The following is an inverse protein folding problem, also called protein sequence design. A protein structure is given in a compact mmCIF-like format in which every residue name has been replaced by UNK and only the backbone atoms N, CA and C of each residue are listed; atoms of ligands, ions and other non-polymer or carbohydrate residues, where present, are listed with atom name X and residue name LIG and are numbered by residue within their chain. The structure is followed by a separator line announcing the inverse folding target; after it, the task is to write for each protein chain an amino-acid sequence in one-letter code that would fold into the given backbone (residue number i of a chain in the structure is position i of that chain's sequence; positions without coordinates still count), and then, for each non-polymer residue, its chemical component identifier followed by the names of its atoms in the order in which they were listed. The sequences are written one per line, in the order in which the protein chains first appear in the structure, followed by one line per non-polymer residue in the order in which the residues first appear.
data_IF_716607015886
#
_entry.id   IF_716607015886
#
_cell.length_a   1.000
_cell.length_b   1.000
_cell.length_c   1.000
_cell.angle_alpha   90.00
_cell.angle_beta   90.00
_cell.angle_gamma   90.00
#
_symmetry.space_group_name_H-M   'P 1'
#
loop_
_entity.id
_entity.type
_entity.pdbx_description
1 polymer ?
#
# COMPACT_ATOMS: atom_id res chain seq x y z
N UNK A 1 -24.72 -17.18 8.72
CA UNK A 1 -23.80 -17.27 7.37
C UNK A 1 -23.17 -15.90 7.45
N UNK A 2 -21.86 -16.05 6.93
CA UNK A 2 -21.63 -15.15 7.27
C UNK A 2 -21.13 -14.29 5.64
N UNK A 3 -21.78 -12.85 5.97
CA UNK A 3 -21.96 -11.78 4.82
C UNK A 3 -21.06 -11.33 3.73
N UNK A 4 -20.13 -11.34 4.81
CA UNK A 4 -19.01 -10.34 4.54
C UNK A 4 -17.42 -11.39 3.98
N UNK A 5 -17.18 -11.91 2.72
CA UNK A 5 -16.26 -12.72 2.77
C UNK A 5 -14.99 -11.74 1.58
N UNK A 6 -14.16 -11.73 2.07
CA UNK A 6 -12.74 -11.60 1.64
C UNK A 6 -12.04 -12.56 1.63
N UNK A 7 -11.54 -12.78 -0.12
CA UNK A 7 -10.70 -13.78 -0.76
C UNK A 7 -9.03 -13.95 0.46
N UNK A 8 -8.77 -14.57 -0.18
CA UNK A 8 -6.86 -14.80 0.89
C UNK A 8 -6.47 -13.48 0.15
N UNK A 9 -6.49 -13.29 -1.19
CA UNK A 9 -5.86 -12.73 -1.98
C UNK A 9 -6.39 -10.93 -1.30
N UNK A 10 -7.48 -11.00 -1.43
CA UNK A 10 -7.92 -9.79 -0.27
C UNK A 10 -7.16 -9.21 0.62
N UNK A 11 -6.85 -10.09 1.55
CA UNK A 11 -6.42 -10.24 2.74
C UNK A 11 -4.88 -10.36 2.78
N UNK A 12 -4.32 -10.68 1.77
CA UNK A 12 -2.71 -10.26 1.98
C UNK A 12 -2.67 -8.97 1.43
N UNK A 13 -3.49 -8.63 0.01
CA UNK A 13 -3.51 -7.32 -0.14
C UNK A 13 -3.24 -6.27 1.02
N UNK A 14 -4.48 -6.03 1.56
CA UNK A 14 -4.88 -5.34 2.61
C UNK A 14 -3.94 -5.70 3.37
N UNK A 15 -3.29 -6.87 3.96
CA UNK A 15 -1.75 -6.17 4.81
C UNK A 15 -0.10 -5.89 4.31
N UNK A 16 -0.25 -6.05 3.33
CA UNK A 16 0.69 -5.36 2.36
C UNK A 16 0.72 -3.95 2.51
N UNK A 17 -0.55 -3.56 2.28
CA UNK A 17 -1.09 -2.01 1.83
C UNK A 17 -0.91 -1.66 3.39
N UNK A 18 -1.34 -1.68 4.08
CA UNK A 18 -0.95 -1.18 5.72
C UNK A 18 0.22 -1.36 5.85
N UNK A 19 1.11 -2.24 5.43
CA UNK A 19 2.43 -2.41 5.85
C UNK A 19 3.35 -0.93 5.46
N UNK A 20 2.63 -1.16 3.80
CA UNK A 20 3.30 0.43 3.26
C UNK A 20 3.30 1.50 3.70
N UNK A 21 1.65 1.51 4.19
CA UNK A 21 1.58 2.80 4.66
C UNK A 21 2.60 3.36 5.93
N UNK A 22 2.88 2.08 6.72
CA UNK A 22 3.24 2.35 7.68
C UNK A 22 4.76 2.93 7.55
N UNK A 23 5.53 2.59 6.51
CA UNK A 23 6.30 2.50 5.86
C UNK A 23 6.82 3.79 5.39
N UNK A 24 5.67 4.18 4.72
CA UNK A 24 5.61 5.33 4.16
C UNK A 24 5.74 6.87 4.76
N UNK A 25 4.79 6.68 6.21
CA UNK A 25 4.69 7.37 7.15
C UNK A 25 6.48 7.58 7.56
N UNK A 26 6.92 6.40 8.47
CA UNK A 26 7.55 6.19 9.74
C UNK A 26 9.38 5.97 8.86
N UNK A 27 9.06 6.40 7.78
CA UNK A 27 10.43 5.99 7.04
C UNK A 27 10.35 7.61 6.20
N UNK A 28 11.69 7.71 5.43
CA UNK A 28 12.35 8.12 4.06
C UNK A 28 12.71 7.32 2.84
N UNK A 29 11.93 6.16 3.09
CA UNK A 29 12.14 5.13 1.60
C UNK A 29 11.72 5.30 0.55
N UNK A 30 12.15 4.99 -0.27
CA UNK A 30 11.39 5.44 -2.04
C UNK A 30 10.45 4.83 -2.04
N UNK A 31 9.44 5.46 -2.82
CA UNK A 31 8.52 4.12 -3.08
C UNK A 31 8.69 2.74 -3.41
N UNK A 32 9.76 2.80 -4.49
CA UNK A 32 10.00 2.11 -5.22
C UNK A 32 10.73 0.85 -3.82
N UNK A 33 11.46 0.95 -3.06
CA UNK A 33 12.17 0.28 -2.30
C UNK A 33 10.91 -0.33 -1.17
N UNK A 34 9.62 0.02 -1.00
CA UNK A 34 8.92 0.29 -0.20
C UNK A 34 8.07 -0.91 -0.98
N UNK A 35 7.67 -0.69 -1.80
CA UNK A 35 6.63 -1.51 -3.14
C UNK A 35 7.49 -2.94 -3.20
N UNK A 36 9.05 -2.98 -3.09
CA UNK A 36 9.70 -4.07 -3.48
C UNK A 36 9.55 -4.66 -1.57
N UNK A 37 9.57 -4.16 -0.45
CA UNK A 37 9.52 -4.49 0.62
C UNK A 37 8.55 -5.25 0.95
N UNK A 38 7.08 -5.10 0.54
CA UNK A 38 5.65 -5.03 1.10
C UNK A 38 5.56 -6.44 -0.12
N UNK A 39 6.12 -7.03 -0.90
CA UNK A 39 6.02 -7.78 -1.34
C UNK A 39 5.96 -7.72 -2.86
N UNK A 40 5.98 -6.56 -3.65
CA UNK A 40 5.51 -5.78 -5.52
C UNK A 40 6.83 -5.84 -6.07
N UNK A 41 6.90 -6.44 -6.92
CA UNK A 41 8.04 -6.63 -8.13
C UNK A 41 8.31 -4.97 -9.15
N UNK A 42 6.71 -4.48 -8.94
CA UNK A 42 6.48 -3.25 -10.08
C UNK A 42 5.80 -2.43 -9.12
N UNK A 43 7.15 -1.22 -9.16
CA UNK A 43 6.08 0.12 -8.31
C UNK A 43 5.06 0.60 -8.75
N UNK A 44 4.62 0.79 -10.36
CA UNK A 44 3.49 0.94 -11.26
C UNK A 44 2.45 0.24 -10.31
N UNK A 45 2.55 -0.93 -10.37
CA UNK A 45 1.48 -2.01 -10.16
C UNK A 45 1.29 -1.32 -8.36
N UNK A 46 2.41 -1.44 -7.75
CA UNK A 46 2.20 -1.38 -6.59
C UNK A 46 1.31 0.07 -6.06
N UNK A 47 1.61 1.21 -7.05
CA UNK A 47 1.49 2.49 -6.79
C UNK A 47 -0.38 2.37 -7.27
N UNK A 48 -1.01 2.16 -8.65
CA UNK A 48 -1.89 1.69 -8.38
C UNK A 48 -2.95 0.73 -7.84
N UNK A 49 -2.55 0.24 -7.27
CA UNK A 49 -2.84 -1.22 -6.27
C UNK A 49 -3.46 -0.03 -4.91
N UNK A 50 -2.40 0.47 -4.39
CA UNK A 50 -2.39 1.43 -3.39
C UNK A 50 -3.05 2.86 -3.36
N UNK A 51 -3.10 3.36 -4.87
CA UNK A 51 -4.59 3.92 -5.02
C UNK A 51 -5.88 3.99 -4.86
N UNK A 52 -5.83 2.14 -5.77
CA UNK A 52 -7.19 2.28 -5.81
C UNK A 52 -7.94 1.48 -4.17
N UNK A 53 -6.77 1.26 -3.39
CA UNK A 53 -7.76 1.50 -1.81
C UNK A 53 -7.66 2.42 -1.41
N UNK A 54 -6.84 3.60 -1.47
CA UNK A 54 -6.87 4.11 -0.14
C UNK A 54 -6.87 5.51 -1.32
N UNK A 55 -7.41 5.89 -2.41
CA UNK A 55 -7.95 7.02 -3.32
C UNK A 55 -6.70 8.12 -3.66
N UNK A 56 -5.32 7.97 -3.16
CA UNK A 56 -4.52 8.59 -3.61
C UNK A 56 -3.14 7.70 -3.58
N UNK A 57 -1.88 8.28 -4.83
CA UNK A 57 -0.76 7.60 -4.68
C UNK A 57 0.05 7.75 -3.49
N UNK A 58 1.06 6.84 -3.38
CA UNK A 58 1.49 6.55 -2.41
C UNK A 58 2.28 7.85 -1.83
N UNK A 59 2.94 7.99 -3.17
CA UNK A 59 3.32 9.59 -2.96
C UNK A 59 2.86 11.30 -2.26
N UNK A 60 1.58 10.97 -2.85
CA UNK A 60 0.66 11.98 -2.35
C UNK A 60 0.31 11.72 -1.08
N UNK A 61 0.08 10.28 -0.77
CA UNK A 61 -0.15 9.61 0.89
C UNK A 61 1.02 10.44 1.69
N UNK A 62 1.87 10.01 1.05
CA UNK A 62 3.17 10.63 2.30
C UNK A 62 3.20 11.81 2.74
N UNK A 63 3.23 12.68 1.69
CA UNK A 63 3.30 14.52 0.83
C UNK A 63 2.06 14.36 2.33
N UNK A 64 0.20 13.96 2.44
CA UNK A 64 -0.73 14.50 3.03
C UNK A 64 -0.13 14.02 4.77
N UNK A 65 0.02 12.65 4.82
CA UNK A 65 0.38 12.74 5.91
C UNK A 65 1.45 13.32 6.80
N UNK A 66 2.81 13.87 6.02
CA UNK A 66 3.49 14.51 6.74
C UNK A 66 3.45 15.89 7.05
N UNK A 67 2.74 16.67 6.41
CA UNK A 67 2.53 17.94 6.68
C UNK A 67 1.25 18.51 8.12
#
# INVERSE_FOLDING_TARGET
KLIYQKSIQDYITSYRMEKAQELLIHTQKKIKEIAFLVGYKDELYFSKVFARLYGMSPSKFRKTMLT
#
